data_IF_200738416562
#
_entry.id   IF_200738416562
#
_cell.length_a   1.000
_cell.length_b   1.000
_cell.length_c   1.000
_cell.angle_alpha   90.00
_cell.angle_beta   90.00
_cell.angle_gamma   90.00
#
_symmetry.space_group_name_H-M   'P 1'
#
loop_
_entity.id
_entity.type
_entity.pdbx_description
1 polymer ?
#
# COMPACT_ATOMS: atom_id res chain seq x y z
N UNK A 1 -6.77 14.20 24.18
CA UNK A 1 -6.01 13.10 25.17
C UNK A 1 -5.33 12.48 24.20
N UNK A 2 -3.38 13.02 24.36
CA UNK A 2 -2.36 13.16 23.65
C UNK A 2 -1.85 11.07 23.70
N UNK A 3 -2.51 10.77 22.18
CA UNK A 3 -1.69 9.21 21.81
C UNK A 3 -1.97 9.75 20.73
N UNK A 4 -1.38 10.22 19.82
CA UNK A 4 -0.95 10.32 18.59
C UNK A 4 0.30 9.44 18.69
N UNK A 5 0.06 8.12 18.55
CA UNK A 5 1.42 6.99 19.35
C UNK A 5 1.89 7.53 17.91
N UNK A 6 3.22 8.02 17.89
CA UNK A 6 4.33 7.75 16.71
C UNK A 6 4.09 6.42 16.12
N UNK A 7 3.30 5.81 15.40
CA UNK A 7 3.65 4.37 14.94
C UNK A 7 4.73 4.45 14.12
N UNK A 8 6.21 4.33 14.73
CA UNK A 8 7.03 4.09 13.63
C UNK A 8 6.60 3.36 12.64
N UNK A 9 6.15 3.55 11.45
CA UNK A 9 6.35 2.95 10.17
C UNK A 9 7.26 1.88 10.20
N UNK A 10 6.94 0.87 10.53
CA UNK A 10 8.02 -0.26 10.41
C UNK A 10 8.89 -0.67 9.00
N UNK A 11 10.29 -0.91 8.99
CA UNK A 11 11.42 -0.78 7.84
C UNK A 11 11.15 -1.80 7.20
N UNK A 12 11.15 -1.91 6.37
CA UNK A 12 11.26 -3.32 5.20
C UNK A 12 12.31 -4.02 5.55
N UNK A 13 11.51 -5.15 5.22
CA UNK A 13 12.81 -6.14 5.87
C UNK A 13 13.88 -6.74 4.68
N UNK A 14 14.53 -6.97 4.58
CA UNK A 14 15.81 -7.10 3.85
C UNK A 14 15.59 -8.26 2.38
N UNK A 15 14.60 -9.31 3.09
CA UNK A 15 14.20 -10.38 1.62
C UNK A 15 12.69 -9.78 1.86
N UNK A 16 12.26 -8.70 2.14
CA UNK A 16 10.88 -8.46 2.26
C UNK A 16 10.42 -7.41 0.54
N UNK A 17 9.58 -8.27 -0.10
CA UNK A 17 9.08 -7.41 -1.20
C UNK A 17 8.62 -6.23 -1.37
N UNK A 18 8.82 -5.32 -2.36
CA UNK A 18 7.95 -3.84 -1.88
C UNK A 18 6.26 -4.08 -1.97
N UNK A 19 5.66 -4.71 -2.83
CA UNK A 19 4.39 -5.11 -2.39
C UNK A 19 4.13 -5.67 -1.33
N UNK A 20 4.82 -6.91 -0.90
CA UNK A 20 4.43 -7.59 0.45
C UNK A 20 4.79 -6.51 1.89
N UNK A 21 5.78 -5.48 1.34
CA UNK A 21 5.96 -4.59 2.46
C UNK A 21 4.39 -3.69 2.38
N UNK A 22 3.94 -3.05 1.35
CA UNK A 22 2.92 -1.65 1.60
C UNK A 22 1.44 -2.92 1.56
N UNK A 23 1.62 -4.16 1.56
CA UNK A 23 0.25 -5.08 1.80
C UNK A 23 0.83 -4.97 4.08
N UNK A 24 1.56 -5.23 3.91
CA UNK A 24 1.70 -4.85 5.78
C UNK A 24 1.66 -3.98 6.11
N UNK A 25 2.10 -2.24 5.38
CA UNK A 25 1.74 -1.40 6.27
C UNK A 25 -0.32 -0.93 6.10
N UNK A 26 -0.43 -1.63 4.93
CA UNK A 26 -2.31 -1.67 4.91
C UNK A 26 -3.05 -2.35 5.79
N UNK A 27 -2.08 -3.34 6.26
CA UNK A 27 -2.68 -4.28 7.55
C UNK A 27 -2.28 -3.40 8.83
N UNK A 28 -1.21 -2.73 9.10
CA UNK A 28 -1.05 -2.15 10.16
C UNK A 28 -2.29 -1.09 10.44
N UNK A 29 -2.16 -0.35 9.28
CA UNK A 29 -2.94 0.58 8.95
C UNK A 29 -4.42 0.39 9.69
N UNK A 30 -5.03 -0.90 8.92
CA UNK A 30 -6.30 -1.82 9.11
C UNK A 30 -6.51 -2.15 10.65
N UNK A 31 -5.46 -2.50 11.37
CA UNK A 31 -5.23 -2.97 12.74
C UNK A 31 -5.45 -1.81 13.43
N UNK A 32 -4.87 -0.37 13.33
CA UNK A 32 -4.98 1.03 14.16
C UNK A 32 -6.40 1.80 14.38
N UNK A 33 -6.98 1.91 12.85
CA UNK A 33 -8.03 2.84 12.58
C UNK A 33 -9.22 1.88 12.75
N UNK A 34 -10.08 2.49 12.92
CA UNK A 34 -11.75 1.84 13.27
C UNK A 34 -11.85 2.00 11.65
N UNK A 35 -12.76 0.74 11.45
CA UNK A 35 -13.71 0.64 10.19
C UNK A 35 -14.54 1.81 9.94
N UNK A 36 -14.87 2.48 10.85
CA UNK A 36 -15.69 3.89 10.71
C UNK A 36 -14.93 4.64 10.22
N UNK A 37 -13.28 5.21 10.51
CA UNK A 37 -12.18 6.18 10.34
C UNK A 37 -12.03 5.79 8.73
N UNK A 38 -11.46 4.09 8.78
CA UNK A 38 -11.58 3.71 7.13
C UNK A 38 -12.19 4.48 6.36
N UNK A 39 -13.82 4.04 6.60
CA UNK A 39 -14.42 4.58 5.35
C UNK A 39 -14.44 5.79 5.11
N UNK A 40 -14.63 6.89 6.47
CA UNK A 40 -14.65 8.01 6.10
C UNK A 40 -13.39 8.60 5.40
N UNK A 41 -12.04 8.04 5.29
CA UNK A 41 -10.86 8.87 4.91
C UNK A 41 -11.06 7.93 3.56
N UNK A 42 -11.97 6.97 3.11
CA UNK A 42 -11.51 6.16 1.58
C UNK A 42 -10.52 5.18 1.83
N UNK A 43 -10.18 4.68 2.90
CA UNK A 43 -8.82 3.83 3.27
C UNK A 43 -9.17 2.64 3.11
N UNK A 44 -9.51 1.82 1.68
CA UNK A 44 -9.64 0.56 1.44
C UNK A 44 -8.23 -0.27 0.60
N UNK A 45 -7.48 -0.88 1.19
CA UNK A 45 -6.43 -1.31 0.20
C UNK A 45 -6.44 -2.77 -0.57
N UNK A 46 -5.68 -2.60 -1.08
CA UNK A 46 -5.66 -3.84 -2.45
C UNK A 46 -4.85 -5.10 -2.19
N UNK A 47 -5.34 -6.23 -1.96
CA UNK A 47 -4.10 -6.99 -1.48
C UNK A 47 -3.26 -7.54 -2.80
N UNK A 48 -2.04 -7.89 -2.11
CA UNK A 48 -0.75 -8.07 -3.04
C UNK A 48 -0.66 -8.80 -4.52
N UNK A 49 -2.08 -9.42 -3.91
CA UNK A 49 -2.05 -10.77 -4.87
C UNK A 49 -3.17 -10.02 -6.32
N UNK A 50 -3.57 -9.05 -5.77
CA UNK A 50 -4.64 -8.38 -6.94
C UNK A 50 -3.76 -7.29 -7.54
N UNK A 51 -2.85 -6.62 -6.96
CA UNK A 51 -2.27 -5.24 -7.50
C UNK A 51 -1.28 -6.33 -8.78
N UNK A 52 -0.70 -7.42 -8.20
CA UNK A 52 0.06 -8.32 -9.13
C UNK A 52 -0.59 -8.85 -10.18
N UNK A 53 -1.61 -9.16 -10.14
CA UNK A 53 -2.60 -9.24 -11.27
C UNK A 53 -3.06 -8.04 -12.10
N UNK A 54 -3.49 -6.99 -11.63
CA UNK A 54 -3.42 -5.90 -12.44
C UNK A 54 -1.85 -5.47 -13.05
N UNK A 55 -0.96 -5.68 -12.22
CA UNK A 55 0.57 -4.74 -12.73
C UNK A 55 0.88 -5.77 -14.18
N UNK A 56 0.23 -7.17 -14.29
CA UNK A 56 0.38 -8.24 -15.18
C UNK A 56 -0.59 -7.79 -16.33
N UNK A 57 -1.53 -6.78 -16.73
CA UNK A 57 -2.10 -6.54 -17.56
C UNK A 57 -1.38 -5.59 -18.81
N UNK A 58 -0.36 -5.17 -17.88
CA UNK A 58 0.31 -4.08 -18.49
C UNK A 58 1.28 -4.54 -19.13
N UNK A 59 2.07 -4.32 -20.31
CA UNK A 59 3.37 -4.44 -21.27
C UNK A 59 4.47 -2.99 -20.74
N UNK A 60 5.50 -3.31 -20.30
CA UNK A 60 6.13 -2.37 -19.81
C UNK A 60 7.03 -2.02 -21.42
N UNK A 61 6.87 -1.46 -22.54
CA UNK A 61 7.29 -1.53 -23.44
C UNK A 61 8.26 -0.37 -23.63
N UNK A 62 8.74 0.65 -22.88
CA UNK A 62 9.65 1.49 -22.90
C UNK A 62 10.33 1.71 -21.89
N UNK A 63 11.67 2.03 -21.73
CA UNK A 63 13.25 2.02 -21.09
C UNK A 63 12.68 3.00 -19.67
N UNK A 64 11.87 4.02 -20.44
CA UNK A 64 11.56 5.08 -19.05
C UNK A 64 9.21 5.31 -19.08
N UNK A 65 8.84 5.02 -17.76
CA UNK A 65 7.22 5.33 -17.81
C UNK A 65 7.00 6.13 -17.39
N UNK A 66 6.08 6.88 -17.11
CA UNK A 66 5.69 7.68 -15.64
C UNK A 66 4.12 6.74 -15.71
N UNK A 67 4.54 6.90 -14.01
CA UNK A 67 3.33 6.21 -13.59
C UNK A 67 2.27 7.42 -12.51
N UNK A 68 0.83 7.42 -12.42
CA UNK A 68 -0.07 8.32 -11.98
C UNK A 68 -1.04 7.14 -11.16
N UNK A 69 -0.57 7.27 -9.96
CA UNK A 69 -1.32 6.16 -8.68
C UNK A 69 -1.83 6.91 -7.51
N UNK A 70 -3.18 7.89 -8.12
CA UNK A 70 -3.74 8.59 -7.35
C UNK A 70 -4.71 7.78 -6.16
N UNK A 71 -4.77 8.55 -4.87
CA UNK A 71 -5.23 7.48 -3.92
C UNK A 71 -4.29 6.32 -3.60
N UNK A 72 -3.12 6.15 -4.17
CA UNK A 72 -1.81 4.61 -3.72
C UNK A 72 -2.32 4.56 -2.40
N UNK A 73 -2.38 5.23 -0.97
CA UNK A 73 -2.62 4.51 0.35
C UNK A 73 -1.43 4.00 0.54
N UNK A 74 -0.71 2.65 0.47
CA UNK A 74 0.26 2.08 0.68
C UNK A 74 1.40 2.23 -0.01
N UNK A 75 0.49 2.42 -1.67
CA UNK A 75 1.54 2.31 -2.48
C UNK A 75 1.58 0.79 -2.97
N UNK A 76 0.38 -0.08 -3.16
CA UNK A 76 0.85 -1.45 -3.41
C UNK A 76 0.76 -1.23 -4.71
N UNK A 77 -0.27 -0.66 -5.44
CA UNK A 77 0.14 -1.07 -7.06
C UNK A 77 0.94 -0.32 -7.67
N UNK A 78 2.05 0.81 -7.34
CA UNK A 78 3.49 1.19 -7.72
C UNK A 78 3.84 0.02 -6.95
N UNK A 79 3.93 -0.48 -6.04
CA UNK A 79 5.13 -1.64 -5.67
C UNK A 79 5.12 -3.22 -6.20
N UNK A 80 3.99 -3.27 -7.11
CA UNK A 80 4.02 -4.69 -7.37
C UNK A 80 4.69 -4.62 -8.95
#
# INVERSE_FOLDING_TARGET
MKLELLMKIPERGKDEGLAAYAQRLSELYSKTYSTEIRKHRGQFFTPEQVSTFMVGIFEILHKTIRLLDPGAGAGILSAA
#
